data_IF_009441298823
#
_entry.id   IF_009441298823
#
_cell.length_a   1.000
_cell.length_b   1.000
_cell.length_c   1.000
_cell.angle_alpha   90.00
_cell.angle_beta   90.00
_cell.angle_gamma   90.00
#
_symmetry.space_group_name_H-M   'P 1'
#
loop_
_entity.id
_entity.type
_entity.pdbx_description
1 polymer ?
#
# COMPACT_ATOMS: atom_id res chain seq x y z
N UNK A 1 20.52 -24.43 -20.57
CA UNK A 1 20.19 -24.31 -21.65
C UNK A 1 19.21 -24.43 -21.72
N UNK A 2 18.75 -23.06 -22.87
CA UNK A 2 17.74 -22.71 -23.39
C UNK A 2 16.55 -22.51 -22.24
N UNK A 3 16.50 -20.82 -22.04
CA UNK A 3 15.90 -19.58 -23.02
C UNK A 3 14.17 -20.20 -23.02
N UNK A 4 13.26 -19.49 -22.93
CA UNK A 4 12.05 -19.38 -23.24
C UNK A 4 11.16 -18.02 -23.07
N UNK A 5 12.05 -17.12 -23.61
CA UNK A 5 11.08 -15.35 -24.03
C UNK A 5 9.38 -16.17 -24.41
N UNK A 6 8.75 -15.40 -23.54
CA UNK A 6 7.02 -15.21 -24.04
C UNK A 6 6.43 -13.63 -23.83
N UNK A 7 7.29 -13.34 -24.75
CA UNK A 7 6.75 -11.83 -24.81
C UNK A 7 5.13 -11.74 -25.33
N UNK A 8 4.43 -10.77 -24.87
CA UNK A 8 3.20 -9.95 -25.20
C UNK A 8 2.20 -10.63 -25.21
N UNK A 9 1.49 -10.59 -23.83
CA UNK A 9 0.12 -9.78 -23.52
C UNK A 9 0.22 -9.29 -22.16
N UNK A 10 0.72 -7.78 -22.02
CA UNK A 10 -0.61 -7.29 -20.69
C UNK A 10 -0.97 -5.92 -20.73
N UNK A 11 -1.87 -5.94 -20.68
CA UNK A 11 -2.51 -4.51 -20.38
C UNK A 11 -1.97 -3.51 -19.49
N UNK A 12 -1.71 -2.27 -19.46
CA UNK A 12 -0.98 -1.52 -18.91
C UNK A 12 -0.38 -1.96 -17.54
N UNK A 13 0.33 -2.32 -16.80
CA UNK A 13 0.18 -2.70 -15.17
C UNK A 13 0.67 -1.43 -14.33
N UNK A 14 0.31 -1.47 -13.37
CA UNK A 14 0.92 -0.36 -12.24
C UNK A 14 2.02 -0.40 -11.94
N UNK A 15 2.96 0.86 -12.22
CA UNK A 15 4.67 0.95 -11.96
C UNK A 15 5.42 0.42 -10.92
N UNK A 16 6.22 -0.34 -11.15
CA UNK A 16 7.07 -0.89 -9.82
C UNK A 16 7.98 -0.09 -9.56
N UNK A 17 8.56 -0.23 -8.51
CA UNK A 17 9.56 1.09 -8.33
C UNK A 17 10.89 0.00 -7.09
N UNK A 18 11.57 -0.03 -7.23
CA UNK A 18 12.73 -0.74 -6.30
C UNK A 18 13.53 0.13 -5.56
N UNK A 19 13.66 0.71 -4.26
CA UNK A 19 13.92 1.73 -3.58
C UNK A 19 15.34 1.49 -2.92
N UNK A 20 16.18 0.28 -3.51
CA UNK A 20 17.42 0.26 -3.20
C UNK A 20 18.29 0.26 -4.29
N UNK A 21 17.64 0.89 -5.49
CA UNK A 21 18.04 1.20 -6.94
C UNK A 21 17.53 3.02 -7.22
N UNK A 22 17.28 3.47 -6.09
CA UNK A 22 16.76 5.23 -5.81
C UNK A 22 17.55 5.79 -5.99
N UNK A 23 18.18 6.25 -7.35
CA UNK A 23 19.54 7.16 -7.34
C UNK A 23 18.76 8.41 -7.91
N UNK A 24 19.39 9.58 -8.75
CA UNK A 24 19.15 10.64 -9.94
C UNK A 24 18.45 10.14 -10.80
N UNK A 25 18.37 8.94 -11.25
CA UNK A 25 17.56 8.29 -12.82
C UNK A 25 16.49 8.12 -11.71
N UNK A 26 16.06 8.00 -10.36
CA UNK A 26 14.29 7.26 -10.75
C UNK A 26 13.66 7.75 -10.57
N UNK A 27 14.34 9.53 -9.66
CA UNK A 27 12.88 10.60 -9.99
C UNK A 27 12.05 10.72 -11.26
N UNK A 28 13.14 10.29 -12.53
CA UNK A 28 11.93 10.36 -13.73
C UNK A 28 11.29 9.46 -13.55
N UNK A 29 11.57 8.14 -12.96
CA UNK A 29 10.29 7.12 -13.36
C UNK A 29 9.47 7.20 -12.13
N UNK A 30 9.72 7.91 -10.80
CA UNK A 30 8.95 8.28 -9.68
C UNK A 30 7.82 9.21 -10.19
N UNK A 31 8.26 10.08 -11.06
CA UNK A 31 8.12 11.61 -11.47
C UNK A 31 6.45 11.12 -12.82
N UNK A 32 7.21 10.19 -13.68
CA UNK A 32 6.08 9.45 -14.79
C UNK A 32 5.29 8.66 -14.38
N UNK A 33 5.19 7.77 -12.86
CA UNK A 33 4.06 6.98 -12.30
C UNK A 33 3.15 8.27 -11.90
N UNK A 34 3.81 9.22 -10.98
CA UNK A 34 2.31 9.85 -10.17
C UNK A 34 2.18 10.93 -11.46
N UNK A 35 2.72 11.15 -12.62
CA UNK A 35 1.76 11.83 -13.41
C UNK A 35 0.81 10.99 -14.40
N UNK A 36 1.48 9.66 -14.71
CA UNK A 36 0.78 8.90 -15.90
C UNK A 36 -0.47 8.00 -15.09
N UNK A 37 -0.14 7.59 -13.91
CA UNK A 37 -1.03 6.61 -13.04
C UNK A 37 -1.55 7.19 -11.61
N UNK A 38 -0.93 8.11 -11.43
CA UNK A 38 -1.44 8.63 -10.06
C UNK A 38 -0.92 7.87 -8.60
N UNK A 39 -0.31 6.37 -9.23
CA UNK A 39 -0.09 5.27 -7.86
C UNK A 39 1.26 4.61 -8.70
N UNK A 40 1.43 3.68 -7.57
CA UNK A 40 3.22 2.77 -8.30
C UNK A 40 3.06 2.11 -6.94
N UNK A 41 3.82 0.47 -6.96
CA UNK A 41 3.52 -0.07 -6.18
C UNK A 41 5.60 -0.22 -5.77
N UNK A 42 5.78 0.15 -4.28
CA UNK A 42 7.12 0.18 -4.21
C UNK A 42 7.69 -1.25 -3.49
N UNK A 43 9.07 -1.67 -4.01
CA UNK A 43 9.39 -3.07 -3.29
C UNK A 43 10.94 -2.45 -2.95
N UNK A 44 11.44 -3.53 -2.05
CA UNK A 44 12.31 -3.85 -0.96
C UNK A 44 12.84 -2.11 -0.46
N UNK A 45 11.47 -1.64 -0.07
CA UNK A 45 11.43 -0.86 0.77
C UNK A 45 12.18 -0.69 1.95
N UNK A 46 13.14 -2.06 2.49
CA UNK A 46 13.71 -2.49 3.65
C UNK A 46 12.72 -2.81 5.06
N UNK A 47 11.29 -2.96 4.75
CA UNK A 47 10.77 -3.08 5.69
C UNK A 47 10.59 -4.59 5.85
N UNK A 48 10.63 -5.35 6.96
CA UNK A 48 10.73 -7.02 7.30
C UNK A 48 9.36 -7.25 6.76
N UNK A 49 8.96 -8.49 6.16
CA UNK A 49 7.71 -8.99 5.78
C UNK A 49 6.43 -9.85 7.62
N UNK A 50 7.40 -10.27 8.10
CA UNK A 50 7.08 -10.73 9.41
C UNK A 50 6.41 -9.03 10.39
N UNK A 51 7.31 -8.07 10.37
CA UNK A 51 6.59 -6.78 10.91
C UNK A 51 5.21 -6.45 9.77
N UNK A 52 5.50 -6.58 8.51
CA UNK A 52 4.21 -6.31 7.86
C UNK A 52 3.10 -7.13 8.02
N UNK A 53 3.37 -7.92 8.40
CA UNK A 53 2.17 -9.46 8.86
C UNK A 53 2.04 -9.32 10.13
N UNK A 54 2.57 -9.36 11.46
CA UNK A 54 2.25 -8.49 12.39
C UNK A 54 1.16 -7.26 12.89
N UNK A 55 1.74 -6.38 11.97
CA UNK A 55 1.10 -5.00 11.87
C UNK A 55 -0.41 -5.06 11.17
N UNK A 56 -0.39 -6.26 10.05
CA UNK A 56 -2.36 -6.68 9.39
C UNK A 56 -2.84 -7.25 10.71
N UNK A 57 -2.63 -8.34 11.75
CA UNK A 57 -2.80 -8.93 12.62
C UNK A 57 -3.36 -8.27 13.64
N UNK A 58 -2.54 -7.58 14.19
CA UNK A 58 -3.28 -6.27 15.04
C UNK A 58 -4.45 -5.55 14.48
N UNK A 59 -4.35 -4.97 13.16
CA UNK A 59 -5.29 -4.25 12.68
C UNK A 59 -6.90 -4.88 12.89
N UNK A 60 -6.16 -6.07 12.24
CA UNK A 60 -7.95 -7.09 12.35
C UNK A 60 -8.01 -7.22 13.94
N UNK A 61 -6.90 -7.62 14.61
CA UNK A 61 -8.08 -7.64 16.52
C UNK A 61 -8.14 -6.50 16.67
N UNK A 62 -7.87 -5.21 16.00
CA UNK A 62 -8.35 -4.26 16.75
C UNK A 62 -9.94 -3.66 15.85
N UNK A 63 -9.98 -4.18 14.58
CA UNK A 63 -11.12 -4.16 14.55
C UNK A 63 -12.37 -5.13 14.56
N UNK A 64 -11.68 -6.45 15.16
CA UNK A 64 -12.82 -7.14 15.76
C UNK A 64 -13.13 -6.86 17.20
N UNK A 65 -12.77 -6.29 17.89
CA UNK A 65 -12.53 -5.76 18.98
C UNK A 65 -14.36 -5.02 19.22
N UNK A 66 -14.80 -5.21 20.39
CA UNK A 66 -16.29 -4.73 20.64
C UNK A 66 -16.49 -3.57 20.08
N UNK A 67 -17.59 -2.90 19.70
CA UNK A 67 -18.24 -1.61 18.74
C UNK A 67 -17.90 -0.28 20.30
N UNK A 68 -17.85 -0.72 21.34
CA UNK A 68 -17.52 0.29 22.30
C UNK A 68 -16.02 0.61 22.40
N UNK A 69 -15.34 -0.65 22.05
CA UNK A 69 -13.61 -0.16 22.49
C UNK A 69 -13.35 0.43 21.27
N UNK A 70 -13.80 0.23 19.84
CA UNK A 70 -13.23 0.84 19.14
C UNK A 70 -14.00 2.18 18.79
N UNK A 71 -14.80 2.47 19.29
CA UNK A 71 -15.29 4.06 19.38
C UNK A 71 -14.70 5.06 20.38
N UNK A 72 -13.75 4.46 21.37
CA UNK A 72 -12.82 4.78 22.44
C UNK A 72 -11.75 5.61 21.14
N UNK A 73 -11.23 5.20 20.25
CA UNK A 73 -10.67 6.36 19.46
C UNK A 73 -11.34 7.11 19.02
N UNK A 74 -11.59 8.01 19.43
CA UNK A 74 -11.84 9.69 18.99
C UNK A 74 -11.28 10.39 17.85
N UNK A 75 -12.21 11.21 17.10
CA UNK A 75 -11.03 12.09 16.47
C UNK A 75 -10.12 13.29 17.54
N UNK A 76 -8.89 13.53 17.39
CA UNK A 76 -7.90 14.28 17.52
C UNK A 76 -8.25 15.47 16.74
N UNK A 77 -8.26 15.15 15.14
CA UNK A 77 -8.48 15.71 14.18
C UNK A 77 -9.76 15.12 13.79
N UNK A 78 -10.25 15.72 12.24
CA UNK A 78 -11.20 15.39 11.78
C UNK A 78 -11.10 14.20 10.73
N UNK A 79 -12.05 12.99 10.68
CA UNK A 79 -11.57 12.05 10.45
C UNK A 79 -10.20 11.29 10.60
N UNK A 80 -9.81 11.49 12.04
CA UNK A 80 -8.68 10.64 12.48
C UNK A 80 -9.00 9.27 13.44
N UNK A 81 -9.94 9.31 13.85
CA UNK A 81 -10.79 8.65 14.89
C UNK A 81 -11.42 7.20 14.15
N UNK A 82 -12.13 6.16 14.67
CA UNK A 82 -12.78 5.22 14.61
C UNK A 82 -13.76 5.44 13.72
N UNK A 83 -14.06 5.04 12.25
CA UNK A 83 -14.84 5.17 11.46
C UNK A 83 -16.00 4.18 11.24
N UNK A 84 -16.98 4.16 11.71
CA UNK A 84 -18.11 2.44 11.76
C UNK A 84 -18.49 2.60 10.22
N UNK A 85 -18.52 1.32 9.61
CA UNK A 85 -19.36 1.23 8.53
C UNK A 85 -20.81 1.97 8.34
N UNK A 86 -21.02 2.66 7.12
CA UNK A 86 -21.83 3.90 6.83
C UNK A 86 -22.36 3.44 5.03
N UNK A 87 -23.25 4.27 4.77
CA UNK A 87 -23.52 4.57 3.36
C UNK A 87 -22.49 5.40 2.97
N UNK A 88 -21.74 6.18 3.36
CA UNK A 88 -21.01 6.99 2.80
C UNK A 88 -18.81 6.45 3.15
N UNK A 89 -19.16 5.17 4.11
CA UNK A 89 -17.79 3.96 4.04
C UNK A 89 -18.34 2.73 4.09
N UNK A 90 -19.03 1.96 3.04
CA UNK A 90 -19.47 0.66 3.11
C UNK A 90 -18.40 -0.56 3.62
#
# INVERSE_FOLDING_TARGET
MEIGQNENKTGSSVPVIDVREFGDSDYKKLKEACEEWGCFRVVNHGMSTNLMAEMKEVGRCLLDSPMEIKRRNVDVIAGSGYMAPSKANP
#
